data_IF_075395939914
#
_entry.id   IF_075395939914
#
_cell.length_a   1.000
_cell.length_b   1.000
_cell.length_c   1.000
_cell.angle_alpha   90.00
_cell.angle_beta   90.00
_cell.angle_gamma   90.00
#
_symmetry.space_group_name_H-M   'P 1'
#
loop_
_entity.id
_entity.type
_entity.pdbx_description
1 polymer ?
#
# COMPACT_ATOMS: atom_id res chain seq x y z
N UNK A 1 20.42 38.11 -64.04
CA UNK A 1 19.05 38.16 -63.17
C UNK A 1 18.65 37.22 -62.39
N UNK A 2 18.27 35.98 -63.33
CA UNK A 2 17.20 35.21 -63.38
C UNK A 2 18.42 33.93 -62.02
N UNK A 3 19.73 33.28 -62.10
CA UNK A 3 20.07 32.75 -61.24
C UNK A 3 21.07 33.34 -59.92
N UNK A 4 20.52 34.97 -59.56
CA UNK A 4 20.58 35.13 -58.64
C UNK A 4 19.44 35.25 -57.51
N UNK A 5 18.34 35.04 -58.24
CA UNK A 5 16.66 35.09 -57.62
C UNK A 5 17.07 33.58 -56.97
N UNK A 6 17.68 32.70 -57.97
CA UNK A 6 17.45 31.14 -57.41
C UNK A 6 17.84 30.60 -56.02
N UNK A 7 19.27 31.24 -56.26
CA UNK A 7 20.35 30.89 -54.83
C UNK A 7 19.79 31.67 -53.86
N UNK A 8 18.82 32.99 -53.76
CA UNK A 8 18.25 33.30 -52.41
C UNK A 8 17.12 32.53 -52.38
N UNK A 9 16.00 32.33 -53.14
CA UNK A 9 15.11 31.27 -52.58
C UNK A 9 15.46 30.08 -52.26
N UNK A 10 16.93 29.00 -52.24
CA UNK A 10 16.94 28.05 -51.93
C UNK A 10 17.45 28.26 -50.42
N UNK A 11 18.53 29.63 -50.42
CA UNK A 11 18.69 29.70 -49.19
C UNK A 11 17.88 30.09 -47.94
N UNK A 12 16.44 30.53 -47.97
CA UNK A 12 15.47 31.11 -47.42
C UNK A 12 14.77 29.64 -47.20
N UNK A 13 14.36 28.77 -47.83
CA UNK A 13 13.98 27.58 -47.53
C UNK A 13 14.88 26.74 -46.43
N UNK A 14 16.21 26.69 -46.53
CA UNK A 14 16.80 25.57 -45.65
C UNK A 14 17.04 26.65 -44.40
N UNK A 15 17.28 28.11 -44.12
CA UNK A 15 16.69 28.99 -43.34
C UNK A 15 15.83 28.42 -42.25
N UNK A 16 14.38 28.48 -43.37
CA UNK A 16 13.11 27.92 -42.73
C UNK A 16 12.87 26.96 -41.86
N UNK A 17 13.77 25.85 -42.52
CA UNK A 17 13.99 24.15 -42.42
C UNK A 17 14.64 24.37 -41.20
N UNK A 18 15.89 25.07 -40.78
CA UNK A 18 16.87 24.72 -40.11
C UNK A 18 15.96 25.51 -38.66
N UNK A 19 15.15 26.86 -38.81
CA UNK A 19 14.36 27.85 -37.90
C UNK A 19 13.41 26.80 -37.42
N UNK A 20 12.30 25.63 -38.15
CA UNK A 20 11.46 24.47 -37.97
C UNK A 20 11.91 23.85 -36.93
N UNK A 21 13.31 23.17 -37.68
CA UNK A 21 13.58 22.45 -36.39
C UNK A 21 14.18 22.33 -34.87
N UNK A 22 14.94 24.01 -35.29
CA UNK A 22 15.18 24.30 -33.90
C UNK A 22 13.93 24.37 -32.94
N UNK A 23 12.87 25.19 -32.96
CA UNK A 23 11.68 25.43 -33.02
C UNK A 23 11.25 23.95 -31.81
N UNK A 24 11.09 23.10 -33.11
CA UNK A 24 10.77 21.71 -32.28
C UNK A 24 11.42 21.24 -31.18
N UNK A 25 12.62 21.26 -31.61
CA UNK A 25 13.77 20.54 -30.66
C UNK A 25 13.70 21.41 -29.44
N UNK A 26 13.07 22.86 -28.96
CA UNK A 26 12.91 23.83 -27.96
C UNK A 26 11.35 23.54 -27.51
N UNK A 27 10.39 22.73 -28.38
CA UNK A 27 9.04 22.59 -28.01
C UNK A 27 9.31 21.48 -26.99
N UNK A 28 10.46 20.39 -28.03
CA UNK A 28 10.47 18.98 -27.16
C UNK A 28 10.97 19.33 -25.77
N UNK A 29 12.01 19.91 -25.90
CA UNK A 29 12.79 20.05 -24.47
C UNK A 29 12.35 20.83 -23.58
N UNK A 30 10.88 21.40 -23.92
CA UNK A 30 9.96 22.60 -23.09
C UNK A 30 9.00 21.05 -22.53
N UNK A 31 8.70 20.46 -23.50
CA UNK A 31 7.37 19.55 -22.89
C UNK A 31 8.14 18.36 -21.93
N UNK A 32 9.58 17.98 -22.56
CA UNK A 32 10.29 16.55 -21.77
C UNK A 32 10.09 17.65 -20.24
N UNK A 33 10.95 18.66 -19.83
CA UNK A 33 11.18 19.38 -18.61
C UNK A 33 9.96 19.74 -18.03
N UNK A 34 8.66 20.08 -18.72
CA UNK A 34 7.38 20.34 -17.99
C UNK A 34 6.66 18.93 -17.44
N UNK A 35 7.28 17.97 -18.20
CA UNK A 35 6.85 16.57 -17.82
C UNK A 35 7.62 16.09 -16.62
N UNK A 36 8.87 16.53 -16.51
CA UNK A 36 9.43 15.72 -15.45
C UNK A 36 9.15 16.90 -14.35
N UNK A 37 9.12 17.43 -14.48
CA UNK A 37 8.86 18.35 -13.24
C UNK A 37 7.27 18.65 -12.51
N UNK A 38 6.47 18.15 -13.37
CA UNK A 38 4.90 17.75 -12.88
C UNK A 38 5.60 16.29 -11.85
N UNK A 39 6.25 15.27 -12.68
CA UNK A 39 6.46 14.61 -11.84
C UNK A 39 6.79 14.48 -10.48
N UNK A 40 7.98 14.88 -10.47
CA UNK A 40 8.76 15.38 -9.03
C UNK A 40 7.73 16.20 -8.49
N UNK A 41 6.53 17.08 -9.02
CA UNK A 41 6.01 17.53 -7.71
C UNK A 41 4.31 16.93 -7.72
N UNK A 42 4.06 15.74 -8.47
CA UNK A 42 2.91 14.81 -8.38
C UNK A 42 3.05 14.04 -6.72
N UNK A 43 1.92 14.45 -5.94
CA UNK A 43 1.09 13.72 -4.61
C UNK A 43 1.49 12.32 -4.49
N UNK A 44 1.75 11.53 -4.00
CA UNK A 44 1.78 10.25 -3.88
C UNK A 44 1.12 9.87 -2.82
N UNK A 45 0.14 8.72 -2.78
CA UNK A 45 -0.67 7.63 -2.06
C UNK A 45 0.58 6.60 -1.39
N UNK A 46 0.51 6.33 -0.37
CA UNK A 46 0.46 5.13 0.10
C UNK A 46 -0.30 4.49 1.74
N UNK A 47 -1.04 3.30 1.04
CA UNK A 47 -2.31 2.89 1.70
C UNK A 47 -1.77 1.55 2.33
N UNK A 48 -2.55 1.06 3.25
CA UNK A 48 -3.06 -0.57 3.52
C UNK A 48 -4.02 -1.24 3.43
N UNK A 49 -4.51 -2.30 3.27
CA UNK A 49 -5.51 -2.82 3.16
C UNK A 49 -5.50 -4.14 3.02
N UNK A 50 -6.06 -4.41 4.40
CA UNK A 50 -6.40 -6.25 4.64
C UNK A 50 -7.36 -6.63 3.91
N UNK A 51 -7.26 -7.70 3.33
CA UNK A 51 -8.14 -8.08 1.88
C UNK A 51 -9.23 -9.27 2.09
N UNK A 52 -9.25 -9.78 3.58
CA UNK A 52 -10.60 -10.73 4.31
C UNK A 52 -9.91 -11.74 3.34
N UNK A 53 -9.29 -12.65 4.03
CA UNK A 53 -9.17 -14.18 3.69
C UNK A 53 -9.06 -13.71 1.96
N UNK A 54 -8.22 -13.44 1.18
CA UNK A 54 -8.30 -13.28 -0.42
C UNK A 54 -7.40 -14.57 -0.84
N UNK A 55 -8.28 -15.52 -1.19
CA UNK A 55 -7.86 -16.71 -1.80
C UNK A 55 -8.02 -17.04 -2.91
N UNK A 56 -7.49 -17.96 -3.55
CA UNK A 56 -7.81 -18.04 -4.94
C UNK A 56 -9.25 -19.98 -4.64
N UNK A 57 -9.37 -20.45 -5.98
CA UNK A 57 -10.14 -21.80 -5.86
C UNK A 57 -9.33 -22.59 -5.82
N UNK A 58 -8.45 -23.24 -5.50
CA UNK A 58 -7.27 -24.42 -5.79
C UNK A 58 -6.67 -24.38 -4.69
N UNK A 59 -6.99 -25.88 -4.28
CA UNK A 59 -6.30 -26.52 -2.81
C UNK A 59 -4.39 -26.43 -2.74
N UNK A 60 -4.04 -26.24 -1.55
CA UNK A 60 -2.72 -25.49 -1.47
C UNK A 60 -2.44 -26.91 -0.15
N UNK A 61 -2.23 -27.93 -0.75
CA UNK A 61 -1.35 -29.16 0.54
C UNK A 61 -1.04 -29.18 1.75
N UNK A 62 -0.63 -27.85 1.69
CA UNK A 62 1.04 -27.43 2.58
C UNK A 62 0.23 -26.56 3.84
N UNK A 63 -1.51 -26.66 3.23
CA UNK A 63 -1.83 -24.81 4.61
C UNK A 63 -3.52 -25.52 4.51
N UNK A 64 -4.38 -24.97 4.98
CA UNK A 64 -5.51 -25.19 5.97
C UNK A 64 -6.31 -23.90 5.12
N UNK A 65 -6.56 -24.27 3.94
CA UNK A 65 -7.47 -23.21 2.87
C UNK A 65 -9.11 -23.70 3.00
N UNK A 66 -9.11 -25.08 2.84
CA UNK A 66 -9.60 -25.69 2.47
C UNK A 66 -11.36 -25.52 2.64
N UNK A 67 -11.45 -24.66 3.48
CA UNK A 67 -13.02 -23.80 3.88
C UNK A 67 -13.32 -22.93 2.48
N UNK A 68 -12.08 -22.72 1.62
CA UNK A 68 -12.44 -21.93 0.53
C UNK A 68 -12.33 -22.41 -0.99
N UNK A 69 -12.22 -23.63 -0.74
CA UNK A 69 -12.78 -24.55 -2.14
C UNK A 69 -13.95 -24.20 -2.35
N UNK A 70 -14.39 -24.49 -4.11
CA UNK A 70 -15.82 -24.67 -4.67
C UNK A 70 -16.56 -25.49 -3.96
N UNK A 71 -16.02 -26.71 -3.49
CA UNK A 71 -16.94 -27.57 -2.61
C UNK A 71 -17.41 -27.60 -1.37
N UNK A 72 -16.21 -26.43 -0.67
CA UNK A 72 -16.19 -26.54 0.67
C UNK A 72 -18.25 -25.81 1.04
N UNK A 73 -18.07 -25.57 2.48
CA UNK A 73 -19.41 -25.01 2.88
C UNK A 73 -19.52 -23.53 2.37
N UNK A 74 -18.53 -23.02 2.02
CA UNK A 74 -18.37 -21.72 1.71
C UNK A 74 -19.01 -21.23 0.06
N UNK A 75 -18.82 -22.46 -0.71
CA UNK A 75 -18.79 -22.57 -2.33
C UNK A 75 -17.89 -21.56 -2.78
N UNK A 76 -16.61 -21.54 -2.60
CA UNK A 76 -16.06 -20.55 -3.38
C UNK A 76 -15.42 -20.51 -4.38
N UNK A 77 -16.99 -20.40 -5.45
CA UNK A 77 -16.92 -20.85 -6.88
C UNK A 77 -15.51 -19.84 -7.87
N UNK A 78 -15.23 -19.61 -8.97
CA UNK A 78 -14.40 -19.29 -9.66
C UNK A 78 -15.15 -17.59 -9.94
N UNK A 79 -16.67 -17.35 -9.92
CA UNK A 79 -17.51 -16.47 -9.77
C UNK A 79 -16.92 -15.51 -8.97
N UNK A 80 -17.36 -15.85 -7.84
CA UNK A 80 -17.11 -14.84 -6.28
C UNK A 80 -15.36 -15.00 -6.36
N UNK A 81 -14.90 -15.35 -6.57
CA UNK A 81 -13.26 -15.49 -7.26
C UNK A 81 -13.34 -13.91 -7.55
N UNK A 82 -13.61 -14.27 -8.50
CA UNK A 82 -13.69 -13.06 -9.57
C UNK A 82 -14.47 -11.88 -9.48
N UNK A 83 -15.36 -11.83 -8.39
CA UNK A 83 -16.41 -10.81 -8.20
C UNK A 83 -15.20 -10.24 -6.72
N UNK A 84 -14.89 -10.73 -6.22
CA UNK A 84 -13.90 -10.64 -5.33
C UNK A 84 -12.67 -10.00 -5.73
N UNK A 85 -12.36 -10.42 -6.91
CA UNK A 85 -10.78 -9.96 -7.74
C UNK A 85 -11.16 -8.08 -7.94
N UNK A 86 -12.41 -8.37 -9.18
CA UNK A 86 -12.49 -7.08 -9.22
C UNK A 86 -13.13 -6.13 -8.48
N UNK A 87 -13.45 -6.42 -7.61
CA UNK A 87 -13.71 -4.86 -5.96
C UNK A 87 -12.56 -4.89 -5.66
N UNK A 88 -11.74 -5.70 -5.18
CA UNK A 88 -10.05 -5.49 -4.87
C UNK A 88 -9.48 -4.39 -5.80
N UNK A 89 -9.58 -4.73 -6.96
CA UNK A 89 -9.07 -3.39 -8.21
C UNK A 89 -9.63 -2.06 -7.72
N UNK A 90 -11.23 -2.37 -7.76
CA UNK A 90 -11.70 -1.27 -7.55
C UNK A 90 -11.51 -0.29 -6.43
N UNK A 91 -11.23 -0.72 -5.61
CA UNK A 91 -10.60 0.07 -4.22
C UNK A 91 -9.38 0.53 -4.17
N UNK A 92 -8.35 -0.35 -5.18
CA UNK A 92 -7.16 -0.08 -5.17
C UNK A 92 -7.23 1.38 -6.51
N UNK A 93 -8.28 1.04 -6.75
CA UNK A 93 -8.48 2.23 -7.92
C UNK A 93 -8.51 3.57 -7.38
N UNK A 94 -9.82 3.21 -6.25
CA UNK A 94 -10.47 4.53 -6.07
C UNK A 94 -8.87 4.77 -4.83
N UNK A 95 -8.69 4.46 -4.22
CA UNK A 95 -7.18 4.71 -3.83
C UNK A 95 -6.28 5.63 -4.30
N UNK A 96 -6.00 5.20 -5.39
CA UNK A 96 -5.02 5.75 -6.54
C UNK A 96 -6.33 7.33 -6.88
N UNK A 97 -7.35 7.75 -6.67
CA UNK A 97 -7.81 8.71 -7.08
C UNK A 97 -7.69 9.99 -5.87
N UNK A 98 -7.08 9.76 -4.87
CA UNK A 98 -6.48 10.68 -3.21
C UNK A 98 -5.36 11.44 -4.23
N UNK A 99 -4.79 10.80 -5.06
CA UNK A 99 -3.70 11.54 -5.46
C UNK A 99 -3.94 12.74 -6.60
N UNK A 100 -2.43 12.39 -7.36
CA UNK A 100 -2.68 12.75 -9.02
C UNK A 100 -3.45 11.63 -9.72
N UNK A 101 -4.67 11.09 -9.37
CA UNK A 101 -4.88 10.34 -10.03
C UNK A 101 -4.27 9.15 -10.83
N UNK A 102 -3.11 9.28 -10.91
CA UNK A 102 -2.31 8.63 -11.92
C UNK A 102 -1.99 7.51 -11.37
N UNK A 103 -2.58 6.67 -10.23
CA UNK A 103 -2.61 5.69 -9.07
C UNK A 103 -1.82 5.95 -8.00
N UNK A 104 -1.73 5.02 -7.31
CA UNK A 104 -1.13 5.03 -6.26
C UNK A 104 0.40 4.81 -5.87
N UNK A 105 1.44 5.18 -4.97
CA UNK A 105 2.81 4.35 -5.20
C UNK A 105 3.10 3.26 -4.53
N UNK A 106 2.27 2.95 -3.60
CA UNK A 106 2.64 2.08 -2.37
C UNK A 106 1.03 1.65 -1.95
N UNK A 107 1.09 -0.04 -1.58
CA UNK A 107 -0.12 -0.32 -0.78
C UNK A 107 0.31 -1.68 -0.59
N UNK A 108 0.69 -1.67 1.05
CA UNK A 108 0.27 -2.79 1.69
C UNK A 108 -0.68 -3.37 1.85
N UNK A 109 -0.89 -4.98 1.44
CA UNK A 109 -1.64 -5.92 1.64
C UNK A 109 -1.63 -6.87 2.53
N UNK A 110 -2.81 -7.48 3.26
CA UNK A 110 -2.43 -8.59 3.74
C UNK A 110 -4.06 -9.47 4.06
N UNK A 111 -3.58 -10.73 4.58
CA UNK A 111 -4.37 -11.84 4.00
C UNK A 111 -4.41 -12.44 2.44
N UNK A 112 -3.65 -12.01 2.40
CA UNK A 112 -3.38 -12.59 1.00
C UNK A 112 -3.08 -14.03 0.67
N UNK A 113 -3.60 -15.20 -0.24
CA UNK A 113 -2.95 -16.53 -0.18
C UNK A 113 -1.54 -16.65 -0.43
N UNK A 114 -1.85 -16.13 -1.71
CA UNK A 114 -0.16 -16.46 -3.17
C UNK A 114 0.13 -15.35 -3.85
N UNK A 115 0.84 -15.60 -4.83
CA UNK A 115 1.15 -14.80 -5.77
C UNK A 115 0.25 -14.92 -6.99
N UNK A 116 -0.47 -15.75 -6.97
CA UNK A 116 -1.23 -16.38 -8.18
C UNK A 116 -2.47 -14.90 -8.07
N UNK A 117 -3.21 -14.64 -6.74
CA UNK A 117 -3.56 -13.88 -6.13
C UNK A 117 -3.73 -12.66 -6.48
N UNK A 118 -2.30 -12.08 -6.39
CA UNK A 118 -2.00 -10.75 -6.34
C UNK A 118 -1.99 -9.95 -7.82
N UNK A 119 -1.47 -10.90 -8.83
CA UNK A 119 -1.68 -11.55 -9.95
C UNK A 119 -2.63 -11.30 -10.84
N UNK A 120 -3.64 -11.94 -10.45
CA UNK A 120 -5.19 -11.51 -10.80
C UNK A 120 -5.59 -10.45 -10.33
N UNK A 121 -5.24 -9.64 -9.40
CA UNK A 121 -5.78 -8.11 -8.81
C UNK A 121 -5.19 -7.00 -9.70
N UNK A 122 -4.08 -6.86 -9.63
CA UNK A 122 -3.35 -6.32 -10.38
C UNK A 122 -3.54 -6.00 -12.10
N UNK A 123 -3.75 -7.16 -12.38
CA UNK A 123 -4.38 -7.57 -13.96
C UNK A 123 -5.61 -7.05 -14.24
N UNK A 124 -6.47 -6.55 -12.98
CA UNK A 124 -7.79 -6.63 -12.97
C UNK A 124 -8.10 -5.11 -13.95
N UNK A 125 -9.10 -5.20 -14.81
CA UNK A 125 -9.55 -4.35 -15.66
C UNK A 125 -9.41 -2.69 -15.02
N UNK A 126 -9.66 -2.73 -13.74
CA UNK A 126 -9.94 -1.00 -13.05
C UNK A 126 -8.43 -0.57 -12.81
N UNK A 127 -7.28 -1.62 -12.79
CA UNK A 127 -6.04 -1.00 -12.52
C UNK A 127 -4.54 -1.42 -13.14
N UNK A 128 -4.92 -2.34 -14.56
CA UNK A 128 -4.28 -2.99 -15.01
C UNK A 128 -3.48 -2.11 -15.92
N UNK A 129 -4.39 -0.75 -16.30
CA UNK A 129 -2.98 0.16 -16.88
C UNK A 129 -1.87 1.09 -15.89
N UNK A 130 -1.58 0.59 -14.58
CA UNK A 130 -0.97 1.36 -13.83
C UNK A 130 0.13 0.58 -13.51
N UNK A 131 0.03 -0.67 -14.40
CA UNK A 131 0.98 -1.71 -14.28
C UNK A 131 2.20 -1.61 -12.87
N UNK A 132 1.23 -2.17 -11.92
CA UNK A 132 1.05 -2.30 -10.63
C UNK A 132 2.40 -3.78 -10.73
N UNK A 133 3.66 -3.41 -9.52
CA UNK A 133 4.37 -5.06 -9.29
C UNK A 133 4.02 -5.13 -8.22
N UNK A 134 4.30 -5.99 -7.27
CA UNK A 134 4.25 -7.14 -6.06
C UNK A 134 5.92 -7.25 -5.29
N UNK A 135 6.20 -7.12 -4.41
CA UNK A 135 6.78 -8.04 -3.52
C UNK A 135 5.88 -9.01 -2.39
N UNK A 136 6.30 -10.51 -2.51
CA UNK A 136 5.46 -11.24 -1.79
C UNK A 136 6.26 -12.21 -1.20
N UNK A 137 6.44 -12.94 -0.43
CA UNK A 137 6.19 -14.10 0.05
C UNK A 137 5.71 -15.08 0.93
N UNK A 138 5.87 -16.52 0.90
CA UNK A 138 4.89 -16.90 1.75
C UNK A 138 5.61 -17.46 3.32
N UNK A 139 4.98 -17.32 4.38
CA UNK A 139 4.66 -17.14 5.44
C UNK A 139 5.20 -18.57 6.07
N UNK A 140 5.04 -18.86 7.36
CA UNK A 140 4.71 -20.43 7.48
C UNK A 140 2.71 -20.23 8.89
N UNK A 141 2.48 -19.16 8.22
CA UNK A 141 0.80 -19.39 8.67
C UNK A 141 0.11 -20.21 8.24
N UNK A 142 -0.66 -21.37 9.39
CA UNK A 142 -0.92 -22.47 8.77
C UNK A 142 -2.35 -22.13 7.74
N UNK A 143 -2.77 -21.00 7.86
CA UNK A 143 -3.59 -20.70 7.20
C UNK A 143 -3.64 -20.11 5.39
N UNK A 144 -2.13 -20.26 5.11
CA UNK A 144 -1.12 -19.90 3.98
C UNK A 144 -1.84 -18.44 3.80
N UNK A 145 -1.85 -17.64 4.51
CA UNK A 145 -2.38 -16.27 4.57
C UNK A 145 -1.19 -14.99 4.89
N UNK A 146 -0.85 -14.06 3.94
CA UNK A 146 0.39 -13.47 3.76
C UNK A 146 0.38 -12.02 4.05
N UNK A 147 1.39 -11.65 3.95
CA UNK A 147 1.27 -9.72 3.57
C UNK A 147 2.22 -9.45 1.95
N UNK A 148 1.78 -8.73 1.92
CA UNK A 148 2.47 -8.14 0.39
C UNK A 148 2.82 -6.52 -0.04
N UNK A 149 3.97 -6.31 -0.92
CA UNK A 149 3.60 -4.84 -0.78
C UNK A 149 3.52 -4.93 -2.56
N UNK A 150 2.35 -4.27 -2.71
CA UNK A 150 2.28 -3.82 -4.19
C UNK A 150 2.35 -2.45 -4.79
N UNK A 151 3.42 -2.04 -6.03
CA UNK A 151 3.83 -0.70 -5.81
C UNK A 151 3.43 -0.50 -7.21
N UNK A 152 4.01 0.56 -7.68
CA UNK A 152 4.00 1.04 -8.59
C UNK A 152 5.42 1.50 -9.42
N UNK A 153 5.81 1.41 -10.57
CA UNK A 153 7.56 1.25 -10.53
C UNK A 153 7.60 2.73 -11.41
N UNK A 154 6.71 3.80 -11.49
CA UNK A 154 6.72 5.34 -11.86
C UNK A 154 6.88 5.62 -10.30
N UNK A 155 6.42 5.54 -9.33
CA UNK A 155 6.83 6.15 -8.01
C UNK A 155 7.43 5.40 -7.17
N UNK A 156 8.06 3.76 -7.45
CA UNK A 156 8.69 3.26 -6.11
C UNK A 156 9.56 2.43 -7.25
N UNK A 157 11.27 2.58 -6.74
CA UNK A 157 12.06 1.75 -6.98
C UNK A 157 12.21 0.54 -5.81
N UNK A 158 11.68 -0.38 -5.76
CA UNK A 158 12.65 -1.44 -4.72
C UNK A 158 14.10 -1.82 -4.73
N UNK A 159 14.82 -1.66 -3.67
CA UNK A 159 16.33 -2.01 -4.00
C UNK A 159 16.52 -3.21 -3.38
N UNK A 160 16.14 -3.67 -1.80
CA UNK A 160 16.22 -4.53 -1.25
C UNK A 160 15.00 -5.29 -0.53
N UNK A 161 14.79 -6.19 -0.49
CA UNK A 161 13.48 -6.99 0.05
C UNK A 161 13.87 -8.30 1.09
N UNK A 162 13.01 -8.97 1.92
CA UNK A 162 13.50 -9.77 2.62
C UNK A 162 12.04 -10.01 3.75
N UNK A 163 12.18 -11.22 4.79
CA UNK A 163 11.08 -11.13 5.94
C UNK A 163 11.61 -11.49 6.94
N UNK A 164 10.86 -11.38 7.68
CA UNK A 164 11.37 -11.72 8.94
C UNK A 164 10.57 -12.18 9.95
N UNK A 165 10.39 -13.51 10.41
CA UNK A 165 9.51 -14.66 10.67
C UNK A 165 9.28 -14.28 12.62
N UNK A 166 8.35 -13.81 12.85
CA UNK A 166 8.14 -14.09 14.35
C UNK A 166 8.51 -15.35 15.28
N UNK A 167 9.39 -15.29 16.53
CA UNK A 167 9.82 -16.32 16.88
C UNK A 167 8.74 -16.26 18.28
N UNK A 168 8.37 -17.17 18.87
CA UNK A 168 7.68 -17.53 20.04
C UNK A 168 8.67 -16.43 21.54
N UNK A 169 7.56 -16.09 21.91
CA UNK A 169 8.50 -15.50 23.10
C UNK A 169 8.97 -16.04 24.21
N UNK A 170 8.53 -17.47 24.36
CA UNK A 170 9.00 -18.18 25.65
C UNK A 170 9.95 -19.14 25.19
N UNK A 171 10.05 -19.88 24.02
CA UNK A 171 10.97 -20.88 23.53
C UNK A 171 11.82 -20.72 22.21
N UNK A 172 11.93 -19.33 21.80
CA UNK A 172 12.70 -18.80 20.45
C UNK A 172 12.62 -19.75 19.35
N UNK A 173 11.35 -20.22 19.27
CA UNK A 173 11.22 -20.93 18.38
C UNK A 173 10.43 -19.95 17.24
N UNK A 174 10.47 -20.43 15.64
CA UNK A 174 9.37 -19.57 14.94
C UNK A 174 8.07 -19.84 15.77
N UNK A 175 7.41 -18.97 15.37
CA UNK A 175 5.57 -19.26 16.19
C UNK A 175 5.14 -18.81 14.56
N UNK A 176 4.07 -19.51 14.07
CA UNK A 176 3.76 -20.15 13.07
C UNK A 176 2.94 -18.56 12.70
N UNK A 177 3.05 -18.02 11.85
CA UNK A 177 2.31 -16.91 11.62
C UNK A 177 3.01 -16.00 10.40
N UNK A 178 2.24 -14.99 10.29
CA UNK A 178 2.89 -14.24 9.13
C UNK A 178 4.17 -13.45 9.16
N UNK A 179 4.81 -13.62 8.22
CA UNK A 179 6.05 -13.00 8.19
C UNK A 179 5.92 -11.20 7.92
N UNK A 180 7.15 -10.66 8.37
CA UNK A 180 6.99 -9.31 9.07
C UNK A 180 7.72 -8.77 7.42
N UNK A 181 7.29 -8.17 6.37
CA UNK A 181 7.89 -7.87 4.88
C UNK A 181 8.69 -6.47 5.33
N UNK A 182 9.75 -6.83 5.35
CA UNK A 182 11.01 -5.46 5.24
C UNK A 182 10.92 -4.81 3.56
N UNK A 183 11.07 -4.35 2.99
CA UNK A 183 11.20 -3.33 1.45
C UNK A 183 12.32 -2.43 2.05
N UNK A 184 13.67 -1.90 1.38
CA UNK A 184 13.95 -0.64 0.82
C UNK A 184 13.88 -0.20 -0.14
N UNK A 185 14.07 0.35 -0.67
CA UNK A 185 13.85 1.21 -2.09
C UNK A 185 13.46 2.76 -2.24
N UNK A 186 13.13 3.69 -3.08
CA UNK A 186 13.12 5.00 -3.69
C UNK A 186 11.62 5.16 -4.15
N UNK A 187 10.92 5.80 -2.89
CA UNK A 187 9.85 6.91 -3.43
C UNK A 187 10.22 7.89 -3.70
N UNK A 188 10.28 8.04 -4.87
CA UNK A 188 10.80 9.17 -6.01
C UNK A 188 11.89 9.03 -5.90
N UNK A 189 12.47 10.49 -5.09
CA UNK A 189 13.95 10.73 -4.95
C UNK A 189 14.46 10.02 -3.44
N UNK A 190 13.09 9.93 -2.76
CA UNK A 190 13.63 9.22 -0.83
C UNK A 190 13.90 7.94 -0.78
N UNK A 191 15.15 7.88 -0.54
CA UNK A 191 15.28 6.55 0.34
C UNK A 191 14.07 6.65 1.46
N UNK A 192 13.91 4.73 1.63
CA UNK A 192 12.55 4.74 2.21
C UNK A 192 12.73 3.31 2.60
N UNK A 193 12.44 2.55 4.41
CA UNK A 193 12.29 1.72 4.56
C UNK A 193 10.33 1.42 5.43
N UNK A 194 10.27 0.41 4.36
CA UNK A 194 8.93 -0.13 4.82
C UNK A 194 8.82 -1.42 5.28
N UNK A 195 8.18 -1.58 6.60
CA UNK A 195 7.44 -2.88 6.83
C UNK A 195 5.94 -2.80 6.65
N UNK A 196 5.58 -3.87 6.08
CA UNK A 196 4.12 -4.27 6.21
C UNK A 196 4.28 -5.62 6.98
N UNK A 197 3.51 -5.21 7.75
CA UNK A 197 3.10 -6.36 9.31
C UNK A 197 1.72 -6.58 8.98
N UNK A 198 1.10 -8.34 9.82
CA UNK A 198 -0.35 -8.63 9.89
C UNK A 198 -0.54 -9.24 11.35
N UNK A 199 -0.17 -8.41 12.37
CA UNK A 199 0.08 -8.89 13.61
C UNK A 199 -0.72 -9.79 14.04
N UNK A 200 -0.25 -10.95 14.84
CA UNK A 200 -1.50 -12.08 16.08
C UNK A 200 -2.92 -11.31 15.90
N UNK A 201 -3.88 -12.22 15.48
CA UNK A 201 -5.15 -11.24 16.09
C UNK A 201 -5.61 -11.57 17.30
N UNK A 202 -6.71 -10.85 17.57
CA UNK A 202 -7.16 -10.68 19.26
C UNK A 202 -7.79 -12.71 19.59
N UNK A 203 -8.31 -12.95 18.30
CA UNK A 203 -9.09 -14.85 18.32
C UNK A 203 -8.34 -15.87 19.43
N UNK A 204 -9.05 -16.25 20.34
CA UNK A 204 -8.82 -17.03 21.45
C UNK A 204 -8.48 -16.47 22.56
N UNK A 205 -8.78 -15.20 22.85
CA UNK A 205 -8.91 -14.18 24.24
C UNK A 205 -7.48 -13.85 24.59
N UNK A 206 -7.13 -13.01 25.25
CA UNK A 206 -6.69 -12.50 26.52
C UNK A 206 -5.26 -12.14 26.22
N UNK A 207 -4.54 -12.81 26.78
CA UNK A 207 -3.06 -12.43 27.73
C UNK A 207 -2.19 -12.65 26.71
N UNK A 208 -2.24 -13.84 26.21
CA UNK A 208 -1.26 -14.42 24.67
C UNK A 208 -1.22 -13.81 23.36
N UNK A 209 -2.44 -13.53 22.87
CA UNK A 209 -2.51 -13.07 22.25
C UNK A 209 -1.99 -11.36 21.70
N UNK A 210 -1.94 -10.56 23.52
CA UNK A 210 -1.95 -9.69 23.71
C UNK A 210 -0.33 -9.35 23.97
N UNK A 211 0.31 -10.38 24.27
CA UNK A 211 1.90 -11.01 24.50
C UNK A 211 2.34 -11.16 23.11
N UNK A 212 1.69 -12.13 22.33
CA UNK A 212 2.52 -12.13 20.94
C UNK A 212 2.24 -11.07 20.16
N UNK A 213 1.15 -9.76 19.96
CA UNK A 213 1.49 -8.25 19.51
C UNK A 213 2.54 -7.62 20.31
N UNK A 214 2.91 -7.62 20.86
CA UNK A 214 3.70 -6.95 21.95
C UNK A 214 5.81 -7.55 21.12
N UNK A 215 5.53 -8.88 21.48
CA UNK A 215 6.34 -9.52 20.25
C UNK A 215 6.83 -8.55 18.96
N UNK A 216 5.35 -8.67 18.43
CA UNK A 216 5.63 -8.62 16.89
C UNK A 216 5.93 -7.37 16.98
N UNK A 217 5.21 -6.10 17.55
CA UNK A 217 6.43 -5.07 17.96
C UNK A 217 7.45 -4.62 18.06
N UNK A 218 8.29 -5.82 19.43
CA UNK A 218 9.60 -5.79 19.44
C UNK A 218 10.36 -6.02 18.45
N UNK A 219 9.78 -7.50 17.75
CA UNK A 219 10.60 -7.52 16.57
C UNK A 219 10.72 -6.32 15.72
N UNK A 220 9.69 -5.74 15.06
CA UNK A 220 9.54 -4.69 14.14
C UNK A 220 10.70 -3.50 14.92
N UNK A 221 10.44 -3.48 16.66
CA UNK A 221 11.51 -2.53 16.72
C UNK A 221 12.90 -2.65 16.23
N UNK A 222 13.72 -4.26 16.82
CA UNK A 222 14.43 -4.34 16.95
C UNK A 222 15.31 -4.57 15.15
N UNK A 223 14.62 -4.50 14.04
CA UNK A 223 14.77 -4.67 12.64
C UNK A 223 15.33 -3.24 12.04
N UNK A 224 14.45 -2.29 13.13
CA UNK A 224 14.99 -1.30 12.86
C UNK A 224 16.32 -0.40 13.28
N UNK A 225 16.20 -0.85 14.74
CA UNK A 225 16.94 -0.27 15.48
C UNK A 225 18.53 -1.26 15.23
N UNK A 226 18.34 -2.22 14.10
CA UNK A 226 19.58 -2.37 13.00
C UNK A 226 20.31 -1.91 12.01
N UNK A 227 19.23 -1.47 11.56
CA UNK A 227 18.77 -0.71 10.38
C UNK A 227 20.06 0.79 10.94
N UNK A 228 19.38 1.65 11.81
CA UNK A 228 19.51 2.62 12.65
C UNK A 228 21.27 2.72 12.75
N UNK A 229 21.97 1.68 13.38
CA UNK A 229 23.04 1.13 13.24
C UNK A 229 23.72 1.75 11.84
N UNK A 230 23.28 1.76 10.61
CA UNK A 230 24.15 1.58 9.60
C UNK A 230 23.27 2.82 8.87
N UNK A 231 22.40 3.21 9.11
CA UNK A 231 21.65 4.48 8.48
C UNK A 231 20.54 5.43 9.76
N UNK A 232 21.39 6.67 10.35
CA UNK A 232 21.05 6.99 11.61
C UNK A 232 20.04 7.75 11.04
N UNK A 233 19.77 8.18 9.81
CA UNK A 233 18.58 8.91 9.38
C UNK A 233 17.49 8.13 8.71
N UNK A 234 17.48 7.18 8.87
CA UNK A 234 16.63 5.93 8.08
C UNK A 234 15.22 6.49 8.02
N UNK A 235 14.27 6.74 6.59
CA UNK A 235 12.79 6.52 6.58
C UNK A 235 11.75 5.75 6.63
N UNK A 236 11.43 5.80 7.81
CA UNK A 236 10.30 4.39 8.27
C UNK A 236 9.32 4.70 8.05
N UNK A 237 8.69 3.79 6.96
CA UNK A 237 6.93 4.02 6.59
C UNK A 237 6.39 2.07 7.44
N UNK A 238 6.20 1.89 8.23
CA UNK A 238 5.31 1.18 8.99
C UNK A 238 4.29 0.67 8.51
N UNK A 239 3.45 -0.29 8.25
CA UNK A 239 2.37 -0.23 7.82
C UNK A 239 1.76 -1.56 7.91
N UNK A 240 0.71 -1.85 8.69
CA UNK A 240 -0.19 -2.82 8.75
C UNK A 240 -1.62 -3.26 9.50
N UNK A 241 -2.22 -4.06 9.15
CA UNK A 241 -3.23 -4.64 10.15
C UNK A 241 -2.42 -5.38 11.78
N UNK A 242 -2.25 -3.81 12.54
CA UNK A 242 -1.64 -4.38 13.93
C UNK A 242 -2.36 -5.25 14.88
N UNK A 243 -3.82 -5.06 14.48
CA UNK A 243 -4.89 -6.20 15.27
C UNK A 243 -4.46 -5.18 16.67
N UNK A 244 -4.51 -4.39 16.81
CA UNK A 244 -4.38 -3.17 18.21
C UNK A 244 -4.47 -1.68 17.80
N UNK A 245 -5.24 -1.11 18.58
CA UNK A 245 -5.50 0.04 18.02
C UNK A 245 -3.88 1.74 18.43
N UNK A 246 -4.29 2.78 18.02
CA UNK A 246 -2.91 3.24 18.25
C UNK A 246 -2.65 4.01 19.53
N UNK A 247 -3.22 3.51 20.30
CA UNK A 247 -3.17 3.97 21.87
C UNK A 247 -2.87 2.51 22.63
N UNK A 248 -2.75 1.25 21.85
CA UNK A 248 -2.67 0.13 22.75
C UNK A 248 -0.39 -0.01 22.62
N UNK A 249 -0.13 -0.70 23.70
CA UNK A 249 1.24 -0.91 23.98
C UNK A 249 1.95 -1.43 23.20
N UNK A 250 1.30 -2.61 22.43
CA UNK A 250 2.08 -3.28 21.10
C UNK A 250 2.59 -2.15 20.28
N UNK A 251 1.66 -1.07 19.32
CA UNK A 251 1.88 0.00 18.76
C UNK A 251 2.58 0.92 18.93
N UNK A 252 2.66 1.88 20.26
CA UNK A 252 3.87 2.90 21.48
C UNK A 252 5.09 1.91 20.96
N UNK A 253 5.54 0.81 21.38
CA UNK A 253 6.42 0.28 21.39
C UNK A 253 7.48 0.67 19.92
N UNK A 254 6.60 0.69 18.84
CA UNK A 254 7.08 1.34 17.73
C UNK A 254 8.41 2.50 17.63
N UNK A 255 7.38 3.24 18.13
CA UNK A 255 7.99 4.77 18.73
C UNK A 255 8.63 5.47 17.77
N UNK A 256 7.29 5.50 17.04
CA UNK A 256 6.89 6.19 15.91
C UNK A 256 5.60 7.41 15.25
N UNK A 257 5.71 8.62 14.72
CA UNK A 257 4.35 8.92 14.23
C UNK A 257 3.56 8.20 14.10
N UNK A 258 2.29 8.58 14.79
CA UNK A 258 1.33 8.00 14.35
C UNK A 258 0.36 9.02 13.77
N UNK A 259 -0.05 9.03 12.28
CA UNK A 259 -0.93 10.43 11.81
C UNK A 259 -2.28 9.92 11.94
N UNK A 260 -2.42 7.87 12.19
CA UNK A 260 -3.75 7.89 12.41
C UNK A 260 -4.37 8.11 14.23
N UNK A 261 -3.68 8.62 14.69
CA UNK A 261 -4.33 8.96 16.16
C UNK A 261 -5.49 9.99 16.42
N UNK A 262 -5.01 11.24 15.73
CA UNK A 262 -6.14 12.09 15.92
C UNK A 262 -7.93 11.62 15.24
N UNK A 263 -7.81 10.60 14.50
CA UNK A 263 -8.84 9.91 13.85
C UNK A 263 -9.56 8.86 14.62
N UNK A 264 -8.44 8.04 15.09
CA UNK A 264 -8.74 7.31 16.45
C UNK A 264 -9.83 7.89 17.30
N UNK A 265 -9.07 9.10 17.99
CA UNK A 265 -9.79 9.88 19.21
C UNK A 265 -10.87 10.57 19.00
N UNK A 266 -11.57 11.19 17.78
CA UNK A 266 -12.56 11.26 17.02
C UNK A 266 -13.33 10.10 16.60
N UNK A 267 -12.91 8.72 17.51
CA UNK A 267 -14.11 7.47 17.12
C UNK A 267 -13.97 6.98 15.93
N UNK A 268 -12.92 7.27 14.93
CA UNK A 268 -12.90 6.31 13.79
C UNK A 268 -12.04 4.85 13.75
N UNK A 269 -13.10 4.47 12.88
CA UNK A 269 -11.79 2.89 12.87
C UNK A 269 -12.02 2.44 11.10
N UNK A 270 -11.16 1.38 11.40
CA UNK A 270 -11.31 0.84 10.04
C UNK A 270 -11.92 -0.68 9.98
N UNK A 271 -12.09 -1.09 11.11
CA UNK A 271 -13.47 -2.27 11.72
C UNK A 271 -14.30 -2.03 13.01
N UNK A 272 -15.41 -2.49 12.50
CA UNK A 272 -15.92 -2.28 13.66
C UNK A 272 -16.62 -3.95 14.47
N UNK A 273 -16.27 -3.89 15.37
CA UNK A 273 -16.52 -4.99 16.40
C UNK A 273 -17.38 -4.62 17.46
N UNK A 274 -18.38 -5.27 17.36
CA UNK A 274 -19.70 -5.31 18.83
C UNK A 274 -19.88 -3.88 19.09
N UNK A 275 -20.08 -3.03 17.84
CA UNK A 275 -20.35 -1.60 17.81
C UNK A 275 -19.59 -0.67 17.88
N UNK A 276 -18.26 -1.73 18.22
CA UNK A 276 -16.73 -0.59 19.18
C UNK A 276 -16.34 -0.27 17.25
N UNK A 277 -15.80 1.00 16.98
CA UNK A 277 -14.83 1.39 15.80
C UNK A 277 -13.28 0.61 16.60
N UNK A 278 -12.65 -0.02 15.80
CA UNK A 278 -11.18 -0.32 16.23
C UNK A 278 -10.35 0.80 14.75
N UNK A 279 -9.43 0.86 15.06
CA UNK A 279 -8.47 1.57 14.40
C UNK A 279 -7.24 0.37 13.92
N UNK A 280 -6.99 -0.92 13.58
CA UNK A 280 -6.19 -1.70 12.98
C UNK A 280 -5.57 -1.83 12.44
N UNK A 281 -5.83 -1.23 11.41
CA UNK A 281 -4.92 -0.69 10.15
C UNK A 281 -4.43 0.70 10.34
N UNK A 282 -3.23 0.56 10.44
CA UNK A 282 -2.74 1.89 10.40
C UNK A 282 -0.94 2.03 9.58
N UNK A 283 -0.71 2.98 9.38
CA UNK A 283 0.80 3.43 8.86
C UNK A 283 1.44 4.54 10.10
N UNK A 284 2.88 4.04 10.26
CA UNK A 284 3.20 4.73 11.53
C UNK A 284 4.17 5.85 10.45
N UNK A 285 5.17 6.52 10.78
CA UNK A 285 5.80 6.84 9.82
C UNK A 285 7.46 7.53 11.50
N UNK A 286 8.72 7.60 10.85
CA UNK A 286 9.22 7.91 11.83
C UNK A 286 9.38 9.85 11.72
N UNK A 287 9.90 10.20 12.47
CA UNK A 287 9.77 11.35 12.85
C UNK A 287 10.66 12.66 11.92
N UNK A 288 11.88 11.94 11.19
CA UNK A 288 12.71 12.37 9.93
C UNK A 288 11.60 13.05 8.74
N UNK A 289 10.65 12.64 8.84
CA UNK A 289 9.38 12.50 7.62
C UNK A 289 9.21 14.33 7.78
N UNK A 290 9.34 15.14 9.20
CA UNK A 290 8.80 16.01 9.25
C UNK A 290 9.74 17.33 9.04
N UNK A 291 10.92 16.77 9.14
CA UNK A 291 12.47 17.46 8.98
C UNK A 291 12.27 18.19 7.56
N UNK A 292 13.46 19.38 7.13
CA UNK A 292 13.28 19.78 5.77
C UNK A 292 14.42 19.02 5.01
N UNK A 293 14.99 18.00 5.88
CA UNK A 293 15.54 17.16 4.74
C UNK A 293 14.96 16.33 4.21
N UNK A 294 13.64 15.88 4.72
CA UNK A 294 12.78 14.99 3.85
C UNK A 294 12.19 15.87 2.41
N UNK A 295 12.16 15.05 1.75
CA UNK A 295 11.14 15.54 0.43
C UNK A 295 10.02 15.46 -0.05
N UNK A 296 9.27 14.70 0.53
CA UNK A 296 7.94 14.52 0.41
C UNK A 296 7.43 15.11 2.37
N UNK A 297 6.72 15.53 2.51
CA UNK A 297 6.03 15.72 3.59
C UNK A 297 4.44 15.35 3.65
N UNK A 298 4.21 14.15 4.29
CA UNK A 298 2.57 13.87 5.10
C UNK A 298 1.81 15.09 5.26
N UNK A 299 0.46 14.88 4.44
CA UNK A 299 -0.35 16.17 4.11
C UNK A 299 -1.55 15.40 4.56
N UNK A 300 -1.94 14.32 5.03
CA UNK A 300 -3.65 13.64 5.28
C UNK A 300 -3.31 12.52 5.04
N UNK A 301 -4.26 12.12 5.86
CA UNK A 301 -4.54 10.61 6.53
C UNK A 301 -5.67 10.27 6.26
N UNK A 302 -6.25 9.10 5.95
CA UNK A 302 -7.89 8.79 5.71
C UNK A 302 -7.93 7.27 5.83
N UNK A 303 -9.17 7.01 6.67
CA UNK A 303 -9.64 5.90 6.30
C UNK A 303 -10.84 5.85 5.48
N UNK A 304 -10.13 5.25 3.98
CA UNK A 304 -10.67 5.22 2.86
C UNK A 304 -11.96 4.22 2.81
N UNK A 305 -13.19 4.93 2.56
CA UNK A 305 -14.73 4.02 2.27
C UNK A 305 -15.73 5.05 0.91
N UNK A 306 -16.00 4.04 0.73
CA UNK A 306 -16.85 4.70 -0.57
C UNK A 306 -18.61 4.00 0.21
N UNK A 307 -19.50 4.75 -0.40
CA UNK A 307 -20.76 4.27 -0.45
C UNK A 307 -20.98 2.51 -0.04
N UNK A 308 -20.88 2.35 -1.26
CA UNK A 308 -20.73 0.67 -1.01
C UNK A 308 -19.70 0.01 -0.99
N UNK A 309 -18.79 0.65 -0.44
CA UNK A 309 -17.92 -0.43 0.51
C UNK A 309 -18.73 -0.50 2.11
N UNK A 310 -19.83 -0.19 2.08
CA UNK A 310 -20.96 0.01 3.63
C UNK A 310 -21.85 -0.61 3.55
N UNK A 311 -21.78 -1.31 4.59
CA UNK A 311 -23.00 -2.21 4.78
C UNK A 311 -24.51 -1.18 5.27
N UNK A 312 -25.81 -1.48 4.41
CA UNK A 312 -26.67 -0.53 4.10
C UNK A 312 -27.57 -0.93 5.17
N UNK A 313 -27.57 -2.45 5.53
CA UNK A 313 -28.65 -2.59 5.87
C UNK A 313 -28.28 -3.87 7.20
N UNK A 314 -29.85 -3.77 7.60
CA UNK A 314 -29.51 -4.90 9.13
C UNK A 314 -28.84 -4.47 10.36
N UNK A 315 -28.28 -5.32 11.24
CA UNK A 315 -27.62 -5.17 12.23
C UNK A 315 -25.60 -4.32 11.82
N UNK A 316 -25.66 -4.82 10.97
CA UNK A 316 -24.32 -3.95 10.79
C UNK A 316 -24.29 -2.82 9.66
N UNK A 317 -25.67 -2.43 9.72
CA UNK A 317 -25.37 -0.83 8.81
C UNK A 317 -24.30 0.04 9.17
N UNK A 318 -23.94 0.53 8.53
CA UNK A 318 -22.54 1.02 8.66
C UNK A 318 -21.21 0.97 8.79
N UNK A 319 -21.08 -0.63 9.38
CA UNK A 319 -19.77 -1.20 8.75
C UNK A 319 -18.94 -1.66 7.54
N UNK A 320 -18.22 -1.86 7.57
CA UNK A 320 -17.30 -2.29 6.56
C UNK A 320 -18.09 -3.80 5.74
N UNK A 321 -18.55 -3.31 4.47
CA UNK A 321 -19.13 -4.42 3.60
C UNK A 321 -18.67 -5.71 2.94
N UNK A 322 -18.62 -6.55 4.39
CA UNK A 322 -17.46 -7.61 3.94
C UNK A 322 -18.04 -8.95 2.89
N UNK A 323 -16.57 -9.83 2.85
CA UNK A 323 -16.75 -10.75 1.90
C UNK A 323 -17.76 -12.14 2.28
N UNK A 324 -17.72 -11.77 3.92
CA UNK A 324 -18.41 -13.60 4.11
C UNK A 324 -18.95 -13.25 5.23
N UNK A 325 -20.10 -13.70 5.56
CA UNK A 325 -20.68 -13.34 7.28
C UNK A 325 -20.79 -15.25 7.22
N UNK A 326 -19.97 -15.90 8.32
CA UNK A 326 -19.95 -16.93 8.21
C UNK A 326 -19.23 -17.90 6.92
N UNK A 327 -20.18 -18.66 6.51
CA UNK A 327 -19.98 -19.52 5.27
C UNK A 327 -20.91 -19.00 4.07
N UNK A 328 -21.82 -17.49 4.62
CA UNK A 328 -22.06 -16.92 3.58
C UNK A 328 -21.57 -16.09 2.61
N UNK A 329 -21.54 -16.45 1.09
CA UNK A 329 -20.83 -15.42 0.63
C UNK A 329 -21.95 -13.78 0.39
N UNK A 330 -21.22 -12.94 0.90
CA UNK A 330 -22.06 -11.56 1.19
C UNK A 330 -21.48 -10.25 -0.46
N UNK A 331 -20.60 -10.72 -1.26
CA UNK A 331 -19.96 -10.73 -2.13
C UNK A 331 -19.60 -9.07 -1.84
N UNK A 332 -18.99 -8.38 -0.28
CA UNK A 332 -18.99 -7.52 -0.13
C UNK A 332 -17.15 -7.26 -0.55
N UNK A 333 -16.49 -6.31 -0.10
CA UNK A 333 -14.83 -5.74 0.02
C UNK A 333 -14.23 -6.48 0.55
N UNK A 334 -14.45 -6.32 2.13
CA UNK A 334 -13.40 -6.97 3.06
C UNK A 334 -14.30 -6.30 4.65
N UNK A 335 -13.91 -6.95 5.47
CA UNK A 335 -14.55 -6.48 6.95
C UNK A 335 -13.83 -5.61 7.51
N UNK A 336 -13.14 -4.89 6.57
CA UNK A 336 -11.83 -3.69 6.96
C UNK A 336 -11.96 -2.29 5.84
N UNK A 337 -11.85 -1.29 6.11
CA UNK A 337 -11.86 -0.28 5.56
C UNK A 337 -10.55 0.34 5.13
N UNK A 338 -9.73 0.23 3.65
CA UNK A 338 -8.35 0.62 3.81
C UNK A 338 -7.87 1.65 3.99
N UNK A 339 -6.67 2.16 4.45
CA UNK A 339 -5.89 3.11 4.91
C UNK A 339 -4.80 3.46 4.59
N UNK A 340 -4.74 5.21 4.09
CA UNK A 340 -4.15 5.75 3.34
C UNK A 340 -3.43 6.95 4.07
N UNK A 341 -2.42 7.49 3.50
CA UNK A 341 -1.38 8.30 3.83
C UNK A 341 -1.25 9.43 2.25
N UNK A 342 -1.17 10.15 2.23
CA UNK A 342 -1.28 11.60 1.04
C UNK A 342 0.10 11.97 1.38
N UNK A 343 0.83 12.09 0.17
CA UNK A 343 2.47 12.76 0.81
C UNK A 343 2.05 14.44 -0.64
N UNK A 344 3.12 15.19 -0.18
CA UNK A 344 2.91 16.24 -1.06
C UNK A 344 4.69 16.48 -1.13
N UNK A 345 5.18 16.71 -1.83
CA UNK A 345 6.29 17.25 -1.77
C UNK A 345 6.87 18.55 -1.53
N UNK A 346 7.94 18.57 -0.87
CA UNK A 346 8.55 19.50 -0.15
C UNK A 346 8.83 20.66 -1.86
N UNK A 347 8.71 22.06 -2.06
CA UNK A 347 9.04 22.89 -2.75
C UNK A 347 10.23 22.93 -1.97
N UNK A 348 11.41 22.57 -2.82
CA UNK A 348 12.79 23.14 -2.44
C UNK A 348 12.89 24.54 -3.30
N UNK A 349 13.01 25.62 -2.25
CA UNK A 349 13.08 27.02 -3.39
C UNK A 349 12.29 27.36 -3.66
N UNK A 350 12.80 28.97 -3.23
CA UNK A 350 11.80 29.86 -3.48
C UNK A 350 11.67 30.26 -4.83
N UNK A 351 10.34 30.20 -5.59
CA UNK A 351 10.37 31.20 -7.03
C UNK A 351 10.53 32.41 -6.68
N UNK A 352 11.94 32.77 -7.02
CA UNK A 352 12.41 34.08 -7.90
C UNK A 352 12.35 35.21 -6.61
N UNK A 353 13.14 35.85 -6.03
CA UNK A 353 13.44 36.90 -5.19
C UNK A 353 14.22 37.86 -6.75
#
# INVERSE_FOLDING_TARGET
MKKKKFVDYKKNIDKNSVLKKRLLLMVSFFLITYFFQNQLYATQVVAFYNCENFYDTTNQIIVNDEEFLPNSAKGYSSSRYAQKTAQLGKVIFGLGQLGTKEGLALLGVAEIENQYVLEKVIQSNAIRKYQYQYIHFNSKDPRGIDVALIYQPRFFKPYQYKTYSLKDVNHFQDYATRDILLVKGQLKAQWVYILVNHWPSRRGGSNLAKKNRIWAAITCKRIMDSIHLVDPNAYWIVMGDFNDNPTNKSVRTLDLDNPFLPLFKQGQGSLAFRDSWNLFDQILLSRNWETPKSQLNHYKSIIYKTPDMIETQGRYAGYPKRTWNGDQFRGGYSDHFPVALIFKPKMTGNPLK
#
